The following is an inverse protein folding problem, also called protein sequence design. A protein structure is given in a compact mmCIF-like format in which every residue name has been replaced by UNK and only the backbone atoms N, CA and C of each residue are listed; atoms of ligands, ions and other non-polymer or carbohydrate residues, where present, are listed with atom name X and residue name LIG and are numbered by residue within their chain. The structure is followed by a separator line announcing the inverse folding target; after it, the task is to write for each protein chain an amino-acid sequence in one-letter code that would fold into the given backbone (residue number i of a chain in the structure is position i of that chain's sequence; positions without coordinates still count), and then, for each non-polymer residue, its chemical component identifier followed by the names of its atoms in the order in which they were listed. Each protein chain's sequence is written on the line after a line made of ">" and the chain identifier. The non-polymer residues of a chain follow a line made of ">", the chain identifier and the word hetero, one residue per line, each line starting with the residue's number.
data_IF_099408569425
#
_entry.id   IF_099408569425
#
_cell.length_a   1.000
_cell.length_b   1.000
_cell.length_c   1.000
_cell.angle_alpha   90.00
_cell.angle_beta   90.00
_cell.angle_gamma   90.00
#
_symmetry.space_group_name_H-M   'P 1'
#
loop_
_entity.id
_entity.type
_entity.pdbx_description
1 polymer ?
#
# COMPACT_ATOMS: atom_id res chain seq x y z
N UNK A 1 -17.05 -35.29 -10.31
CA UNK A 1 -16.28 -35.17 -9.43
C UNK A 1 -15.57 -33.57 -9.27
N UNK A 2 -15.93 -32.84 -8.96
CA UNK A 2 -15.61 -31.15 -8.88
C UNK A 2 -14.02 -31.04 -8.24
N UNK A 3 -12.76 -31.08 -8.86
CA UNK A 3 -11.86 -30.21 -8.65
C UNK A 3 -11.50 -29.37 -7.47
N UNK A 4 -10.71 -30.08 -6.53
CA UNK A 4 -10.81 -28.98 -5.19
C UNK A 4 -9.41 -27.85 -5.74
N UNK A 5 -9.90 -26.70 -5.89
CA UNK A 5 -9.31 -25.84 -6.31
C UNK A 5 -8.27 -25.89 -5.41
N UNK A 6 -6.51 -25.20 -5.14
CA UNK A 6 -6.45 -24.98 -4.16
C UNK A 6 -6.34 -23.98 -3.01
N UNK A 7 -6.36 -24.37 -2.14
CA UNK A 7 -6.79 -23.13 -1.07
C UNK A 7 -6.58 -21.42 -0.88
N UNK A 8 -6.88 -21.02 -1.50
CA UNK A 8 -6.60 -19.40 -1.67
C UNK A 8 -4.92 -19.05 -1.77
N UNK A 9 -3.98 -18.34 -2.54
CA UNK A 9 -2.54 -17.70 -2.40
C UNK A 9 -2.63 -17.39 -0.96
N UNK A 10 -1.83 -17.02 0.16
CA UNK A 10 -2.29 -16.33 1.32
C UNK A 10 -1.68 -15.00 0.98
N UNK A 11 -2.99 -13.94 0.32
CA UNK A 11 -2.15 -12.83 0.25
C UNK A 11 -2.28 -12.00 1.63
N UNK A 12 -0.93 -12.02 1.40
CA UNK A 12 -0.27 -10.98 3.19
C UNK A 12 -0.34 -9.93 2.41
N UNK A 13 -0.98 -9.16 3.51
CA UNK A 13 -0.84 -7.69 3.59
C UNK A 13 -0.41 -7.23 4.52
N UNK A 14 0.26 -6.30 4.43
CA UNK A 14 0.95 -5.49 6.21
C UNK A 14 0.74 -3.80 6.02
N UNK A 15 0.00 -3.34 7.16
CA UNK A 15 0.34 -1.96 7.85
C UNK A 15 1.14 -1.08 6.60
N UNK A 16 1.14 -0.24 6.39
CA UNK A 16 1.68 1.04 5.79
C UNK A 16 2.73 1.11 7.00
N UNK A 17 2.58 0.93 8.61
CA UNK A 17 3.70 1.43 9.33
C UNK A 17 4.17 0.22 9.81
N UNK A 18 4.01 -1.14 9.86
CA UNK A 18 4.51 -2.48 9.83
C UNK A 18 6.02 -2.54 8.79
N UNK A 19 5.57 -2.08 7.52
CA UNK A 19 6.12 -2.19 6.29
C UNK A 19 7.24 -0.77 6.91
N UNK A 20 7.18 0.40 7.25
CA UNK A 20 7.87 1.38 7.55
C UNK A 20 8.90 0.53 9.11
N UNK A 21 8.16 0.16 10.27
CA UNK A 21 9.00 -0.08 11.20
C UNK A 21 9.82 -1.20 10.67
N UNK A 22 9.78 -2.59 9.95
CA UNK A 22 10.41 -3.37 9.82
C UNK A 22 11.80 -2.88 8.68
N UNK A 23 11.26 -2.36 7.53
CA UNK A 23 11.97 -2.02 6.36
C UNK A 23 13.36 -0.97 7.33
N UNK A 24 12.82 -0.18 8.09
CA UNK A 24 13.92 0.89 8.84
C UNK A 24 14.45 0.00 9.64
N UNK A 25 14.12 -0.85 10.60
CA UNK A 25 15.52 -1.66 10.99
C UNK A 25 16.10 -2.69 10.28
N UNK A 26 15.76 -3.23 9.03
CA UNK A 26 16.39 -3.73 8.31
C UNK A 26 17.46 -2.81 7.66
N UNK A 27 17.44 -1.63 7.19
CA UNK A 27 17.94 -0.59 6.86
C UNK A 27 19.28 0.02 7.63
N UNK A 28 18.82 -0.31 8.93
CA UNK A 28 19.52 0.57 9.95
C UNK A 28 19.37 2.58 9.36
N UNK A 29 17.97 2.44 8.98
CA UNK A 29 17.31 4.40 9.33
C UNK A 29 16.50 4.49 10.17
N UNK A 30 16.72 5.70 9.91
CA UNK A 30 14.99 6.27 10.80
C UNK A 30 14.07 5.87 10.20
N UNK A 31 12.63 5.51 10.97
CA UNK A 31 11.61 5.41 10.39
C UNK A 31 10.79 6.18 9.41
N UNK A 32 10.99 7.50 9.67
CA UNK A 32 11.10 9.09 9.09
C UNK A 32 11.45 9.10 7.70
N UNK A 33 12.53 8.60 7.33
CA UNK A 33 13.41 8.27 6.45
C UNK A 33 12.16 7.38 4.95
N UNK A 34 12.65 6.14 5.82
CA UNK A 34 11.11 5.22 5.18
C UNK A 34 10.33 5.50 4.56
N UNK A 35 9.70 6.13 5.59
CA UNK A 35 8.15 6.35 5.82
C UNK A 35 7.93 7.95 4.23
N UNK A 36 9.03 8.64 4.29
CA UNK A 36 8.99 9.51 3.26
C UNK A 36 9.59 9.04 1.76
N UNK A 37 10.52 7.54 1.99
CA UNK A 37 10.67 7.14 0.60
C UNK A 37 9.64 6.17 0.51
N UNK A 38 8.73 5.41 0.86
CA UNK A 38 7.29 4.91 0.87
C UNK A 38 6.60 6.25 0.32
N UNK A 39 6.03 7.03 1.04
CA UNK A 39 5.14 8.19 -0.05
C UNK A 39 5.59 8.58 -1.05
N UNK A 40 7.06 8.63 -0.89
CA UNK A 40 7.33 8.96 -2.86
C UNK A 40 6.92 8.00 -3.57
N UNK A 41 7.09 6.52 -3.20
CA UNK A 41 6.81 5.54 -4.11
C UNK A 41 5.13 5.06 -4.42
N UNK A 42 4.96 5.72 -3.66
CA UNK A 42 3.15 6.01 -3.64
C UNK A 42 2.45 6.73 -4.90
N UNK A 43 3.43 8.03 -4.38
CA UNK A 43 2.88 9.41 -4.95
C UNK A 43 3.31 9.48 -6.51
N UNK A 44 4.68 8.82 -6.48
CA UNK A 44 5.09 9.37 -8.33
C UNK A 44 5.37 7.79 -8.77
N UNK A 45 6.20 6.73 -8.06
CA UNK A 45 6.83 5.41 -8.33
C UNK A 45 5.81 4.72 -8.46
N UNK A 46 4.72 4.39 -8.27
CA UNK A 46 3.60 3.65 -8.24
C UNK A 46 3.58 2.50 -7.76
N UNK A 47 4.22 2.75 -6.64
CA UNK A 47 3.75 1.79 -5.24
C UNK A 47 2.23 1.80 -5.21
N UNK A 48 1.65 0.54 -4.93
CA UNK A 48 -0.01 0.34 -4.34
C UNK A 48 0.38 0.34 -3.05
N UNK A 49 -0.63 1.33 -2.17
CA UNK A 49 -1.20 1.03 -1.03
C UNK A 49 -3.19 1.00 -1.32
N UNK A 50 -3.72 0.53 -0.18
CA UNK A 50 -4.94 0.33 -0.68
C UNK A 50 -5.78 0.47 1.55
N UNK A 51 -6.70 1.39 1.32
CA UNK A 51 -7.38 1.91 2.62
C UNK A 51 -8.49 0.51 2.59
N UNK A 52 -8.70 -0.11 1.35
CA UNK A 52 -10.06 -1.01 1.15
C UNK A 52 -9.54 -2.14 0.38
N UNK A 53 -9.46 -3.20 0.81
CA UNK A 53 -9.84 -4.28 -0.10
C UNK A 53 -10.22 -4.72 -1.04
N UNK A 54 -10.06 -4.26 -2.59
CA UNK A 54 -10.81 -4.64 -4.01
C UNK A 54 -11.73 -6.19 -3.81
N UNK A 55 -10.82 -6.99 -3.45
CA UNK A 55 -11.26 -8.48 -3.38
C UNK A 55 -12.35 -8.07 -1.85
N UNK A 56 -12.69 -7.48 -1.28
CA UNK A 56 -13.48 -7.35 -0.49
C UNK A 56 -14.91 -6.51 -0.61
N UNK A 57 -14.75 -5.75 -1.98
CA UNK A 57 -15.90 -5.02 -2.74
C UNK A 57 -16.70 -6.47 -3.68
N UNK A 58 -17.64 -6.77 -2.79
CA UNK A 58 -18.21 -8.12 -3.90
C UNK A 58 -19.14 -7.67 -5.36
N UNK A 59 -18.28 -8.52 -6.23
CA UNK A 59 -18.77 -8.76 -7.38
C UNK A 59 -20.49 -8.50 -7.23
N UNK A 60 -21.61 -7.81 -8.05
CA UNK A 60 -22.66 -8.12 -8.67
C UNK A 60 -23.28 -8.21 -7.54
N UNK A 61 -24.15 -7.08 -6.72
CA UNK A 61 -25.25 -7.00 -6.31
C UNK A 61 -25.72 -5.75 -5.91
N UNK A 62 -24.55 -5.45 -4.97
CA UNK A 62 -24.78 -4.12 -4.25
C UNK A 62 -23.22 -3.51 -3.91
N UNK A 63 -23.62 -2.27 -4.14
CA UNK A 63 -21.68 -1.18 -3.86
C UNK A 63 -21.39 -1.56 -2.44
N UNK A 64 -19.97 -2.00 -2.46
CA UNK A 64 -19.66 -2.16 -1.63
C UNK A 64 -19.79 -0.56 -0.57
N UNK A 65 -20.47 -1.04 0.49
CA UNK A 65 -20.37 0.30 1.32
C UNK A 65 -18.81 1.14 1.73
N UNK A 66 -18.30 1.79 1.11
CA UNK A 66 -17.66 3.20 1.39
C UNK A 66 -18.16 3.80 2.59
N UNK A 67 -18.06 3.55 3.95
CA UNK A 67 -18.78 4.11 4.78
C UNK A 67 -17.16 4.98 5.78
N UNK A 68 -18.17 6.51 5.98
CA UNK A 68 -17.76 7.18 6.83
C UNK A 68 -16.96 8.29 6.42
N UNK A 69 -16.09 7.83 5.06
CA UNK A 69 -14.95 9.34 4.75
C UNK A 69 -14.87 8.99 2.79
N UNK A 70 -14.98 10.03 2.47
CA UNK A 70 -14.51 10.21 1.01
C UNK A 70 -13.18 9.41 0.89
N UNK A 71 -13.45 8.47 -0.54
CA UNK A 71 -12.53 7.39 -0.88
C UNK A 71 -12.59 7.79 -2.72
N UNK A 72 -10.78 7.71 -2.30
CA UNK A 72 -10.75 7.82 -4.58
C UNK A 72 -10.27 7.30 -4.63
N UNK A 73 -10.16 6.65 -6.47
CA UNK A 73 -9.27 5.93 -6.75
C UNK A 73 -8.32 6.49 -7.58
N UNK A 74 -6.74 5.90 -7.16
CA UNK A 74 -5.64 6.55 -7.23
C UNK A 74 -4.83 5.83 -8.02
N UNK A 75 -3.99 6.39 -9.23
CA UNK A 75 -2.75 5.72 -10.36
C UNK A 75 -1.54 6.76 -9.80
N UNK A 76 -0.04 6.42 -10.03
CA UNK A 76 0.74 7.39 -9.58
C UNK A 76 0.94 7.89 -11.03
N UNK A 77 0.36 7.01 -12.38
CA UNK A 77 1.11 6.78 -13.83
C UNK A 77 -0.10 6.86 -14.50
N UNK A 78 -0.38 7.12 -15.63
CA UNK A 78 -1.76 6.99 -16.28
C UNK A 78 -1.34 5.42 -17.11
N UNK A 79 -2.73 4.84 -17.00
CA UNK A 79 -2.67 3.23 -17.35
C UNK A 79 -2.40 2.34 -16.24
N UNK A 80 -1.60 2.76 -15.18
CA UNK A 80 -1.41 1.63 -14.05
C UNK A 80 -2.83 1.03 -13.29
N UNK A 81 -2.63 -0.09 -12.68
CA UNK A 81 -3.63 -0.39 -11.61
C UNK A 81 -3.94 0.36 -10.75
N UNK A 82 -5.24 1.27 -10.83
CA UNK A 82 -6.05 1.80 -9.65
C UNK A 82 -6.49 1.39 -8.48
N UNK A 83 -5.73 1.79 -7.21
CA UNK A 83 -6.19 1.31 -5.87
C UNK A 83 -7.22 2.56 -5.28
N UNK A 84 -7.77 1.74 -4.20
CA UNK A 84 -9.11 2.70 -3.97
C UNK A 84 -8.28 3.05 -2.27
N UNK A 85 -8.21 4.54 -1.96
CA UNK A 85 -7.66 5.18 -0.36
C UNK A 85 -8.60 5.93 -0.13
N UNK A 86 -8.41 6.44 1.58
CA UNK A 86 -9.24 7.35 2.39
C UNK A 86 -8.55 8.77 1.18
N UNK A 87 -9.26 9.81 0.96
CA UNK A 87 -8.85 11.22 0.66
C UNK A 87 -7.76 11.94 1.06
N UNK A 88 -7.97 11.59 2.97
CA UNK A 88 -7.10 12.04 3.46
C UNK A 88 -6.02 11.49 4.05
N UNK A 89 -5.71 10.18 3.13
CA UNK A 89 -4.53 9.32 3.60
C UNK A 89 -4.05 9.63 1.80
N UNK A 90 -4.50 9.71 1.34
CA UNK A 90 -3.57 10.12 0.26
C UNK A 90 -3.00 12.02 0.08
N UNK A 91 -4.19 12.77 0.30
CA UNK A 91 -3.89 13.88 0.68
C UNK A 91 -2.04 13.91 1.24
N UNK A 92 -2.25 13.44 2.68
CA UNK A 92 -1.37 13.30 3.38
C UNK A 92 -0.48 12.34 2.47
N UNK A 93 0.09 11.72 1.88
CA UNK A 93 1.09 11.01 1.40
C UNK A 93 1.68 11.67 -0.05
N UNK A 94 0.89 12.89 -0.60
CA UNK A 94 0.76 13.78 -1.28
C UNK A 94 1.84 14.78 -0.50
N UNK A 95 1.48 15.58 0.22
CA UNK A 95 1.80 16.46 1.17
C UNK A 95 3.70 15.92 1.58
N UNK A 96 3.86 14.59 1.95
CA UNK A 96 4.92 13.88 2.56
C UNK A 96 5.70 14.23 1.59
N UNK A 97 5.48 13.66 -0.12
CA UNK A 97 5.83 13.30 -0.82
C UNK A 97 6.77 14.61 -1.91
N UNK A 98 5.55 15.81 -1.92
CA UNK A 98 5.55 16.90 -2.71
C UNK A 98 5.82 18.04 -1.91
N UNK A 99 6.01 18.59 -0.60
CA UNK A 99 5.70 19.13 0.20
C UNK A 99 6.88 19.07 1.84
N UNK A 100 7.20 18.14 1.60
CA UNK A 100 8.25 17.50 2.49
C UNK A 100 7.57 17.48 4.35
N UNK A 101 6.34 17.41 4.28
CA UNK A 101 5.39 16.92 5.60
C UNK A 101 5.89 16.07 6.09
N UNK A 102 5.82 15.75 7.22
CA UNK A 102 6.33 14.92 8.21
C UNK A 102 5.09 13.87 8.01
N UNK A 103 5.61 12.41 8.20
CA UNK A 103 4.86 11.32 7.88
C UNK A 103 4.13 10.90 9.11
N UNK A 104 2.39 10.32 9.39
CA UNK A 104 1.90 10.68 10.75
C UNK A 104 1.36 9.43 10.71
N UNK A 105 1.94 8.41 11.47
CA UNK A 105 1.33 7.50 12.08
C UNK A 105 -0.54 7.14 12.16
N UNK A 106 -1.36 8.58 12.77
CA UNK A 106 -2.45 8.34 12.69
C UNK A 106 -3.51 8.63 11.37
N UNK A 107 -2.76 9.31 10.42
CA UNK A 107 -3.14 9.59 9.32
C UNK A 107 -3.22 8.19 7.97
N UNK A 108 -1.81 7.08 8.29
CA UNK A 108 -1.58 6.25 7.30
C UNK A 108 -1.98 4.91 8.08
N UNK A 109 -2.71 4.78 9.52
CA UNK A 109 -2.86 3.53 10.03
C UNK A 109 -3.66 2.64 9.78
N UNK A 110 -4.69 3.10 8.74
CA UNK A 110 -5.51 2.61 7.89
C UNK A 110 -4.72 1.62 6.55
N UNK A 111 -3.56 2.30 6.00
CA UNK A 111 -3.13 1.77 4.96
C UNK A 111 -2.37 0.41 4.97
N UNK A 112 -2.48 -0.13 3.70
CA UNK A 112 -1.86 -1.39 3.80
C UNK A 112 -1.39 -1.49 2.32
N UNK A 113 -0.40 -2.31 2.36
CA UNK A 113 -0.07 -3.05 0.72
C UNK A 113 -0.08 -4.56 1.32
N UNK A 114 0.01 -4.92 -0.32
CA UNK A 114 0.29 -6.35 -0.64
C UNK A 114 1.32 -6.80 -1.11
N UNK A 115 2.16 -7.97 -0.37
CA UNK A 115 3.02 -7.93 -0.68
C UNK A 115 3.84 -8.70 -1.91
N UNK A 116 2.37 -8.66 -3.00
CA UNK A 116 2.45 -8.70 -4.15
C UNK A 116 2.86 -7.21 -4.90
N UNK A 117 2.36 -6.47 -4.23
CA UNK A 117 2.49 -4.97 -4.86
C UNK A 117 3.40 -4.71 -4.64
N UNK A 118 3.84 -4.65 -3.72
CA UNK A 118 4.88 -4.21 -3.14
C UNK A 118 6.54 -5.02 -4.20
N UNK A 119 6.62 -6.29 -3.86
CA UNK A 119 7.53 -7.15 -4.59
C UNK A 119 7.28 -6.47 -6.00
N UNK A 120 6.20 -6.51 -6.94
CA UNK A 120 6.18 -5.42 -8.61
C UNK A 120 6.90 -4.17 -8.14
N UNK A 121 6.80 -3.31 -7.31
CA UNK A 121 7.44 -2.25 -6.98
C UNK A 121 8.93 -2.21 -7.17
N UNK A 122 9.04 -3.45 -6.32
CA UNK A 122 10.62 -2.97 -5.81
C UNK A 122 11.66 -3.83 -7.46
N UNK A 123 10.74 -5.16 -8.06
CA UNK A 123 11.41 -5.54 -9.11
C UNK A 123 11.65 -4.55 -10.28
N UNK A 124 10.70 -3.75 -10.19
CA UNK A 124 10.70 -2.69 -11.40
C UNK A 124 11.61 -1.21 -11.56
N UNK A 125 11.97 -1.23 -9.93
CA UNK A 125 12.75 -0.14 -9.58
C UNK A 125 14.17 -0.71 -8.86
N UNK A 126 14.51 -1.91 -9.54
CA UNK A 126 15.76 -2.71 -9.08
C UNK A 126 16.21 -2.62 -7.72
N UNK A 127 15.27 -2.49 -6.61
CA UNK A 127 15.51 -2.78 -5.33
C UNK A 127 15.53 -3.95 -4.97
N UNK A 128 16.25 -3.80 -3.54
CA UNK A 128 16.52 -5.64 -3.02
C UNK A 128 15.26 -5.80 -2.14
N UNK A 129 14.94 -6.82 -2.35
CA UNK A 129 14.00 -7.56 -1.65
C UNK A 129 14.02 -7.75 0.14
N UNK A 130 13.15 -6.76 0.82
CA UNK A 130 13.09 -7.14 1.64
C UNK A 130 13.14 -8.20 2.32
N UNK A 131 14.42 -8.38 3.26
CA UNK A 131 14.37 -9.81 4.33
C UNK A 131 13.06 -9.94 5.21
N UNK A 132 12.76 -9.13 5.98
CA UNK A 132 11.61 -9.19 6.92
C UNK A 132 10.16 -10.20 6.52
N UNK A 133 9.89 -10.70 5.22
CA UNK A 133 9.22 -11.31 4.47
C UNK A 133 9.46 -12.64 4.85
N UNK A 134 10.88 -13.30 4.47
CA UNK A 134 10.87 -14.65 4.76
C UNK A 134 11.39 -15.16 6.17
N UNK A 135 11.38 -14.29 6.90
CA UNK A 135 11.27 -14.93 8.61
C UNK A 135 10.10 -14.79 9.27
#
# INVERSE_FOLDING_TARGET
>A
MPARLPLTPYVESYRFWDVVTLWARERLEHELIVARALARAVALDGLKIQSVDARWLPGNQRAPELKGRPYVGYCAQPGAATCILRAEALHHLLDVARRGADPSREQLHEEYLLREDFRAWLEAHRLQLPHFWFY
#
